data_IF_033144038761
#
_entry.id   IF_033144038761
#
_cell.length_a   1.000
_cell.length_b   1.000
_cell.length_c   1.000
_cell.angle_alpha   90.00
_cell.angle_beta   90.00
_cell.angle_gamma   90.00
#
_symmetry.space_group_name_H-M   'P 1'
#
loop_
_entity.id
_entity.type
_entity.pdbx_description
1 polymer ?
#
# COMPACT_ATOMS: atom_id res chain seq x y z
N UNK A 1 8.32 -4.45 11.26
CA UNK A 1 8.76 -2.90 11.68
C UNK A 1 7.88 -2.14 12.77
N UNK A 2 7.70 -1.24 13.70
CA UNK A 2 6.96 -0.67 14.82
C UNK A 2 7.62 0.65 14.51
N UNK A 3 6.07 1.83 13.98
CA UNK A 3 6.72 3.01 13.94
C UNK A 3 5.48 3.91 14.92
N UNK A 4 5.87 5.21 15.08
CA UNK A 4 5.04 5.90 16.31
C UNK A 4 3.41 6.21 15.56
N UNK A 5 2.65 6.06 15.94
CA UNK A 5 1.37 6.61 15.68
C UNK A 5 1.06 8.30 15.39
N UNK A 6 2.12 8.92 16.15
CA UNK A 6 1.96 10.01 15.96
C UNK A 6 2.59 10.61 14.46
N UNK A 7 2.28 11.13 14.48
CA UNK A 7 2.84 11.49 12.58
C UNK A 7 2.86 10.64 11.63
N UNK A 8 2.07 9.64 11.69
CA UNK A 8 2.25 8.14 11.53
C UNK A 8 1.38 8.51 9.42
N UNK A 9 0.86 9.37 9.37
CA UNK A 9 0.90 10.03 7.82
C UNK A 9 2.02 10.55 6.92
N UNK A 10 2.69 11.22 8.07
CA UNK A 10 4.13 11.88 7.11
C UNK A 10 5.07 10.21 6.69
N UNK A 11 5.17 9.68 7.75
CA UNK A 11 6.09 9.04 7.88
C UNK A 11 5.57 8.05 7.16
N UNK A 12 4.72 7.58 6.84
CA UNK A 12 3.95 7.11 6.07
C UNK A 12 4.13 7.29 4.52
N UNK A 13 3.72 8.71 3.86
CA UNK A 13 3.81 9.13 2.88
C UNK A 13 5.67 9.10 2.50
N UNK A 14 6.64 9.04 3.22
CA UNK A 14 8.21 8.87 3.41
C UNK A 14 8.42 7.49 2.62
N UNK A 15 7.43 6.58 3.27
CA UNK A 15 7.89 5.18 3.11
C UNK A 15 7.16 5.05 1.86
N UNK A 16 6.10 5.41 1.38
CA UNK A 16 5.34 5.10 0.20
C UNK A 16 6.62 5.71 -1.20
N UNK A 17 6.63 7.00 -0.60
CA UNK A 17 8.03 7.79 -2.01
C UNK A 17 8.97 6.67 -2.41
N UNK A 18 9.71 5.78 -1.08
CA UNK A 18 10.79 4.61 -1.22
C UNK A 18 10.50 3.54 -2.12
N UNK A 19 8.74 3.08 -2.02
CA UNK A 19 8.63 1.89 -2.74
C UNK A 19 7.98 2.15 -3.95
N UNK A 20 7.45 3.68 -4.50
CA UNK A 20 7.22 3.62 -5.55
C UNK A 20 8.37 4.10 -6.73
N UNK A 21 9.34 4.63 -5.84
CA UNK A 21 10.27 4.68 -6.96
C UNK A 21 11.26 3.33 -6.99
N UNK A 22 10.76 2.38 -6.61
CA UNK A 22 11.35 0.86 -7.22
C UNK A 22 10.13 0.41 -7.91
N UNK A 23 9.11 1.13 -8.36
CA UNK A 23 7.62 0.37 -9.24
C UNK A 23 6.87 -0.94 -8.31
N UNK A 24 7.26 -0.75 -6.83
CA UNK A 24 6.40 -1.72 -6.03
C UNK A 24 5.54 -1.07 -5.58
N UNK A 25 4.44 -1.59 -4.84
CA UNK A 25 3.39 -1.46 -4.81
C UNK A 25 2.88 -1.51 -2.94
N UNK A 26 2.06 -0.62 -3.17
CA UNK A 26 1.59 -0.55 -1.01
C UNK A 26 0.67 -1.04 -0.75
N UNK A 27 0.14 -1.51 0.32
CA UNK A 27 -1.02 -1.49 1.04
C UNK A 27 -1.27 -0.97 2.28
N UNK A 28 -1.83 -0.32 2.57
CA UNK A 28 -2.57 0.55 3.70
C UNK A 28 -3.95 -0.34 4.32
N UNK A 29 -4.19 -0.37 5.80
CA UNK A 29 -5.11 -0.54 6.24
C UNK A 29 -5.24 0.23 7.33
N UNK A 30 -6.57 0.79 7.03
CA UNK A 30 -7.48 1.79 8.02
C UNK A 30 -8.46 0.93 8.71
N UNK A 31 -8.76 2.05 10.14
CA UNK A 31 -10.01 1.31 11.32
C UNK A 31 -11.26 1.33 10.56
N UNK A 32 -11.14 2.33 9.76
CA UNK A 32 -12.77 3.02 9.19
C UNK A 32 -12.84 3.62 7.96
N UNK A 33 -13.79 3.32 7.05
CA UNK A 33 -14.18 4.11 6.03
C UNK A 33 -14.28 5.51 5.83
N UNK A 34 -14.24 5.90 6.71
CA UNK A 34 -13.97 7.26 6.78
C UNK A 34 -12.32 7.90 6.66
N UNK A 35 -11.82 7.04 7.76
CA UNK A 35 -10.33 7.28 7.43
C UNK A 35 -9.78 6.86 6.12
N UNK A 36 -10.16 5.88 5.59
CA UNK A 36 -9.70 5.44 4.38
C UNK A 36 -10.03 6.77 3.16
N UNK A 37 -11.33 7.05 3.34
CA UNK A 37 -11.35 8.43 2.37
C UNK A 37 -10.86 9.36 2.64
N UNK A 38 -10.57 9.82 3.98
CA UNK A 38 -9.62 11.06 4.40
C UNK A 38 -8.05 10.64 3.75
N UNK A 39 -7.39 9.69 4.41
CA UNK A 39 -6.32 9.34 3.54
C UNK A 39 -6.37 9.60 1.90
N UNK A 40 -7.00 9.47 1.30
CA UNK A 40 -7.38 8.86 0.13
C UNK A 40 -7.22 10.26 -0.66
N UNK A 41 -7.96 10.51 -0.40
CA UNK A 41 -7.76 12.70 -0.36
C UNK A 41 -6.55 12.90 -0.22
N UNK A 42 -6.09 13.00 0.73
CA UNK A 42 -5.04 13.50 1.69
C UNK A 42 -3.67 13.20 0.60
N UNK A 43 -3.45 11.85 -0.15
CA UNK A 43 -2.21 11.10 -0.60
C UNK A 43 -2.96 11.44 -2.48
N UNK A 44 -3.89 12.05 -2.82
CA UNK A 44 -4.28 12.38 -4.24
C UNK A 44 -3.91 13.87 -3.93
N UNK A 45 -4.30 14.44 -3.36
CA UNK A 45 -3.61 15.84 -3.01
C UNK A 45 -2.16 16.57 -2.60
N UNK A 46 -1.74 14.78 -2.73
CA UNK A 46 0.38 15.53 -2.94
C UNK A 46 0.68 14.61 -3.95
N UNK A 47 -0.11 14.13 -5.08
CA UNK A 47 0.34 13.62 -5.96
C UNK A 47 0.48 12.37 -6.03
N UNK A 48 -0.16 11.25 -5.09
CA UNK A 48 0.19 9.57 -4.71
C UNK A 48 -0.89 9.51 -5.79
N UNK A 49 -0.95 8.37 -6.72
CA UNK A 49 -1.85 7.61 -6.94
C UNK A 49 -2.38 6.52 -6.07
N UNK A 50 -3.47 6.68 -5.75
CA UNK A 50 -4.01 5.43 -4.76
C UNK A 50 -5.46 5.64 -5.17
N UNK A 51 -5.71 4.17 -4.66
CA UNK A 51 -7.60 3.93 -4.90
C UNK A 51 -7.72 3.25 -3.43
N UNK A 52 -8.94 3.63 -2.78
CA UNK A 52 -9.41 3.06 -1.78
C UNK A 52 -10.41 1.89 -1.81
N UNK A 53 -10.37 0.86 -1.21
CA UNK A 53 -11.36 -0.44 -0.67
C UNK A 53 -12.05 -0.10 0.31
N UNK A 54 -13.75 -0.57 -0.10
CA UNK A 54 -14.63 -0.81 1.53
C UNK A 54 -15.23 -2.01 1.22
N UNK A 55 -15.97 -2.32 2.45
CA UNK A 55 -17.25 -3.70 2.09
C UNK A 55 -18.32 -3.26 0.96
N UNK A 56 -18.67 -2.07 0.11
CA UNK A 56 -19.94 -1.63 -0.27
C UNK A 56 -19.05 -2.19 -1.91
N UNK A 57 -17.86 -2.16 -2.49
CA UNK A 57 -17.84 -2.21 -3.49
C UNK A 57 -17.73 -3.84 -3.81
N UNK A 58 -18.86 -3.53 -5.38
CA UNK A 58 -19.16 -5.22 -5.99
C UNK A 58 -18.11 -5.86 -5.89
N UNK A 59 -17.77 -7.09 -6.15
CA UNK A 59 -17.10 -8.40 -6.28
C UNK A 59 -16.56 -7.77 -8.05
N UNK A 60 -16.92 -7.69 -8.90
CA UNK A 60 -16.53 -7.15 -10.58
C UNK A 60 -15.48 -6.28 -10.67
N UNK A 61 -16.06 -4.52 -9.62
CA UNK A 61 -15.11 -3.56 -9.40
C UNK A 61 -13.88 -4.13 -8.60
N UNK A 62 -13.84 -4.40 -7.73
CA UNK A 62 -12.72 -5.37 -6.74
C UNK A 62 -11.79 -5.86 -7.69
N UNK A 63 -12.22 -6.67 -8.65
CA UNK A 63 -11.27 -7.48 -9.39
C UNK A 63 -10.82 -6.26 -10.22
N UNK A 64 -11.33 -5.73 -10.54
CA UNK A 64 -10.68 -4.45 -11.68
C UNK A 64 -9.87 -3.55 -10.80
N UNK A 65 -10.10 -3.21 -9.76
CA UNK A 65 -8.97 -2.57 -8.71
C UNK A 65 -7.97 -3.32 -8.45
N UNK A 66 -7.79 -4.50 -8.30
CA UNK A 66 -6.74 -5.27 -8.47
C UNK A 66 -5.93 -5.74 -9.51
N UNK A 67 -6.66 -5.46 -10.58
CA UNK A 67 -5.89 -5.80 -11.61
C UNK A 67 -5.27 -4.26 -12.20
N UNK A 68 -5.26 -3.69 -11.84
CA UNK A 68 -4.89 -1.91 -12.02
C UNK A 68 -3.72 -1.53 -11.10
N UNK A 69 -3.85 -2.21 -10.16
CA UNK A 69 -2.50 -1.80 -8.87
C UNK A 69 -1.17 -3.20 -9.22
N UNK A 70 -1.64 -4.12 -9.92
CA UNK A 70 -0.75 -4.75 -10.77
C UNK A 70 -0.40 -4.52 -11.92
N UNK A 71 -1.26 -3.91 -12.97
CA UNK A 71 -0.43 -2.88 -14.05
C UNK A 71 0.22 -2.19 -13.18
N UNK A 72 0.27 -1.25 -12.62
CA UNK A 72 0.71 0.13 -12.12
C UNK A 72 -0.09 1.29 -12.45
N UNK A 73 -1.60 1.24 -12.37
CA UNK A 73 -2.41 2.09 -12.84
C UNK A 73 -2.31 3.09 -11.73
N UNK A 74 -2.47 3.08 -10.80
CA UNK A 74 -1.84 3.00 -9.52
C UNK A 74 -0.73 2.63 -8.28
N UNK A 75 -0.08 3.25 -7.52
CA UNK A 75 0.54 2.25 -6.38
C UNK A 75 0.29 2.10 -4.93
N UNK A 76 -0.70 3.11 -4.53
CA UNK A 76 -1.27 2.81 -3.13
C UNK A 76 -2.42 2.15 -3.08
N UNK A 77 -2.88 1.29 -2.53
CA UNK A 77 -4.29 0.51 -2.33
C UNK A 77 -4.52 0.39 -0.49
N UNK A 78 -5.68 1.59 -0.63
CA UNK A 78 -6.26 1.75 1.06
C UNK A 78 -7.60 1.15 1.26
N UNK A 79 -7.78 0.37 2.66
CA UNK A 79 -8.59 -0.61 2.97
C UNK A 79 -8.91 -0.66 4.34
N UNK A 80 -10.56 -1.03 4.71
CA UNK A 80 -10.34 -1.29 6.19
C UNK A 80 -10.43 -2.62 6.57
N UNK A 81 -10.76 -3.53 5.53
CA UNK A 81 -10.78 -5.21 6.11
C UNK A 81 -10.14 -5.80 4.86
N UNK A 82 -8.97 -5.75 4.62
CA UNK A 82 -8.30 -6.10 3.28
C UNK A 82 -8.50 -7.58 3.21
N UNK A 83 -8.72 -8.30 4.32
CA UNK A 83 -7.97 -9.69 4.75
C UNK A 83 -9.65 -10.95 3.88
N UNK A 84 -10.37 -9.69 3.81
CA UNK A 84 -11.57 -11.14 3.41
C UNK A 84 -11.36 -11.91 1.96
N UNK A 85 -10.15 -11.34 1.31
CA UNK A 85 -10.67 -11.58 -0.57
C UNK A 85 -9.44 -12.26 -0.73
N UNK A 86 -8.80 -13.02 -0.43
CA UNK A 86 -7.78 -13.86 -0.92
C UNK A 86 -7.06 -13.49 -1.88
N UNK A 87 -6.47 -12.32 -1.70
CA UNK A 87 -5.77 -11.18 -2.86
C UNK A 87 -4.19 -11.87 -2.25
N UNK A 88 -3.87 -12.04 -3.67
CA UNK A 88 -2.71 -12.42 -3.98
C UNK A 88 -1.43 -11.70 -4.90
N UNK A 89 -1.06 -10.67 -3.91
CA UNK A 89 -0.56 -9.77 -4.86
C UNK A 89 1.28 -9.43 -4.34
N UNK A 90 1.80 -10.66 -5.29
CA UNK A 90 3.59 -10.12 -4.90
C UNK A 90 3.99 -8.97 -5.67
N UNK A 91 2.78 -8.02 -6.28
CA UNK A 91 3.89 -6.24 -6.65
C UNK A 91 3.62 -5.79 -5.35
N UNK A 92 3.41 -5.98 -3.93
CA UNK A 92 2.69 -5.01 -2.85
C UNK A 92 4.12 -5.64 -1.86
N UNK A 93 5.13 -4.53 -2.04
CA UNK A 93 6.44 -4.57 -0.90
C UNK A 93 6.32 -4.09 0.24
N UNK A 94 5.45 -3.04 0.33
CA UNK A 94 4.73 -2.02 1.74
C UNK A 94 3.50 -2.44 2.37
N UNK A 95 3.70 -3.32 3.31
CA UNK A 95 2.01 -3.34 3.84
C UNK A 95 2.11 -2.41 5.64
N UNK A 96 1.17 -1.36 5.00
CA UNK A 96 1.36 -0.89 6.60
C UNK A 96 -0.07 -0.53 7.07
N UNK A 97 -0.03 -0.46 8.46
CA UNK A 97 -1.55 -0.81 9.36
C UNK A 97 -1.38 0.56 10.38
N UNK A 98 -2.04 1.39 9.98
CA UNK A 98 -2.77 2.27 10.85
C UNK A 98 -2.95 2.17 11.93
N UNK A 99 -2.36 2.66 13.18
CA UNK A 99 -3.05 2.65 14.45
C UNK A 99 -3.58 1.19 14.79
N UNK A 100 -2.44 0.55 14.97
CA UNK A 100 -1.81 -1.00 15.10
C UNK A 100 -2.18 -1.44 16.73
N UNK A 101 -2.28 -0.14 17.65
CA UNK A 101 -2.63 -0.10 19.06
C UNK A 101 -3.92 -0.21 19.33
N UNK A 102 -4.83 0.17 18.39
CA UNK A 102 -6.24 0.27 18.75
C UNK A 102 -6.86 -0.83 18.97
N UNK A 103 -6.92 -1.71 19.70
CA UNK A 103 -7.33 -3.11 19.97
C UNK A 103 -8.88 -3.34 19.67
N UNK A 104 -8.86 -4.33 18.72
CA UNK A 104 -10.37 -5.06 18.03
C UNK A 104 -10.11 -5.80 17.14
N UNK A 105 -11.16 -6.13 16.34
CA UNK A 105 -11.75 -7.44 15.88
C UNK A 105 -10.58 -7.44 14.23
N UNK A 106 -10.67 -6.06 14.15
CA UNK A 106 -9.73 -5.66 12.96
C UNK A 106 -8.37 -5.69 12.96
N UNK A 107 -7.69 -5.71 14.73
CA UNK A 107 -6.47 -5.47 15.13
C UNK A 107 -5.85 -6.53 15.89
N UNK A 108 -7.00 -7.55 15.28
CA UNK A 108 -6.48 -9.02 16.95
C UNK A 108 -5.44 -9.29 16.15
N UNK A 109 -4.25 -10.77 16.68
CA UNK A 109 -3.40 -11.10 16.54
C UNK A 109 -3.68 -11.71 15.08
N UNK A 110 -4.61 -12.59 14.97
CA UNK A 110 -5.17 -13.07 13.42
C UNK A 110 -5.21 -12.05 12.50
N UNK A 111 -6.00 -11.07 12.81
CA UNK A 111 -6.01 -9.77 11.38
C UNK A 111 -4.25 -9.62 11.40
N UNK A 112 -4.12 -9.40 12.32
CA UNK A 112 -2.74 -8.53 11.87
C UNK A 112 -1.46 -9.47 11.67
N UNK A 113 -1.79 -11.12 11.58
CA UNK A 113 -0.80 -12.15 10.96
C UNK A 113 -1.06 -11.69 9.70
N UNK A 114 -2.22 -12.12 9.08
CA UNK A 114 -2.94 -12.58 7.92
C UNK A 114 -2.76 -10.92 7.22
N UNK A 115 -2.42 -9.66 7.76
CA UNK A 115 -2.28 -8.59 6.71
C UNK A 115 -0.48 -8.68 7.19
N UNK A 116 0.23 -8.87 7.73
CA UNK A 116 1.75 -8.98 7.59
C UNK A 116 2.07 -9.72 6.34
N UNK A 117 1.23 -11.27 6.52
CA UNK A 117 1.54 -11.87 5.80
C UNK A 117 1.14 -12.01 3.92
N UNK A 118 0.62 -10.42 4.05
CA UNK A 118 0.46 -9.78 2.35
C UNK A 118 1.44 -9.27 1.92
N UNK A 119 2.27 -9.02 2.10
CA UNK A 119 3.61 -8.50 2.32
C UNK A 119 4.60 -9.89 2.07
N UNK A 120 4.39 -11.30 2.14
CA UNK A 120 5.34 -11.96 2.62
C UNK A 120 5.63 -12.55 1.29
N UNK A 121 5.15 -12.34 0.04
CA UNK A 121 5.31 -12.79 -1.60
C UNK A 121 6.31 -12.08 -1.81
N UNK A 122 6.44 -10.90 -1.56
CA UNK A 122 7.82 -10.16 -2.04
C UNK A 122 8.84 -10.42 -1.16
N UNK A 123 10.11 -10.64 -1.93
CA UNK A 123 11.22 -10.94 -1.14
C UNK A 123 11.93 -9.36 -0.40
N UNK A 124 11.60 -8.39 -0.70
CA UNK A 124 12.09 -7.25 -0.62
C UNK A 124 10.85 -6.60 0.86
N UNK A 125 9.82 -7.11 1.25
CA UNK A 125 8.84 -6.72 1.45
C UNK A 125 9.13 -6.31 3.18
N UNK A 126 8.59 -5.47 3.21
CA UNK A 126 8.37 -4.83 4.86
C UNK A 126 7.13 -4.72 5.57
N UNK A 127 6.86 -5.07 6.54
CA UNK A 127 5.13 -4.47 7.13
C UNK A 127 5.54 -3.50 8.18
N UNK A 128 4.90 -2.08 8.38
CA UNK A 128 4.56 -1.58 9.63
C UNK A 128 3.60 -1.36 10.20
N UNK A 129 4.01 -1.32 11.93
CA UNK A 129 2.68 -1.10 12.56
C UNK A 129 2.88 0.12 13.16
N UNK A 130 1.68 1.08 12.71
CA UNK A 130 1.65 2.47 13.31
C UNK A 130 1.05 2.51 14.89
N UNK A 131 1.72 2.56 16.00
CA UNK A 131 0.91 2.69 17.26
C UNK A 131 2.17 3.07 18.29
N UNK A 132 1.26 3.80 19.27
CA UNK A 132 2.00 4.49 20.31
C UNK A 132 2.36 3.40 21.58
N UNK A 133 2.05 2.20 21.58
CA UNK A 133 1.93 1.26 22.29
C UNK A 133 2.14 -0.01 21.95
N UNK A 134 2.84 -1.10 22.40
CA UNK A 134 2.64 -2.61 22.05
C UNK A 134 1.53 -2.93 22.57
N UNK A 135 0.50 -3.60 22.25
CA UNK A 135 -0.61 -4.09 22.51
C UNK A 135 0.12 -6.11 22.37
N UNK A 136 -0.73 -6.73 23.51
CA UNK A 136 -0.44 -8.44 23.09
C UNK A 136 -0.97 -9.05 21.85
N UNK A 137 -2.17 -8.27 21.58
CA UNK A 137 -2.05 -9.30 19.95
C UNK A 137 -1.18 -8.69 18.84
N UNK A 138 -0.57 -7.38 19.04
CA UNK A 138 0.79 -7.16 18.55
C UNK A 138 1.97 -8.19 18.36
N UNK A 139 2.38 -8.23 19.69
CA UNK A 139 3.41 -8.75 20.38
C UNK A 139 3.12 -10.65 20.33
N UNK A 140 2.19 -10.90 19.71
CA UNK A 140 1.45 -12.51 19.38
C UNK A 140 1.95 -12.44 18.09
N UNK A 141 1.41 -11.26 17.38
CA UNK A 141 1.69 -11.67 15.30
C UNK A 141 2.88 -11.31 15.32
N UNK A 142 3.49 -10.22 15.71
CA UNK A 142 5.08 -9.88 15.78
C UNK A 142 6.07 -11.74 16.16
N UNK A 143 5.81 -12.31 17.19
CA UNK A 143 6.41 -13.21 17.71
C UNK A 143 5.88 -14.60 16.64
N UNK A 144 4.43 -14.74 15.86
CA UNK A 144 4.52 -15.76 15.18
C UNK A 144 4.91 -15.44 13.93
N UNK A 145 5.23 -14.09 12.96
CA UNK A 145 5.42 -14.19 12.16
C UNK A 145 6.88 -14.11 12.24
N UNK A 146 7.63 -14.06 13.23
CA UNK A 146 9.33 -13.66 13.40
C UNK A 146 9.28 -15.52 13.47
N UNK A 147 8.66 -16.57 13.92
CA UNK A 147 9.09 -17.73 14.10
C UNK A 147 8.95 -18.06 12.75
N UNK A 148 7.71 -18.01 11.86
CA UNK A 148 7.38 -18.93 10.52
C UNK A 148 8.60 -18.14 9.66
N UNK A 149 8.83 -16.90 9.65
CA UNK A 149 10.21 -16.09 8.67
C UNK A 149 11.99 -17.18 9.21
N UNK A 150 11.66 -17.16 10.34
CA UNK A 150 13.10 -18.15 11.17
C UNK A 150 13.02 -19.42 10.04
N UNK A 151 11.78 -20.30 10.53
CA UNK A 151 11.66 -21.51 10.35
C UNK A 151 11.98 -21.38 8.45
N UNK A 152 11.29 -20.71 7.78
CA UNK A 152 11.30 -20.44 6.20
C UNK A 152 13.13 -20.14 5.82
N UNK A 153 13.65 -19.49 6.76
CA UNK A 153 14.74 -19.40 6.40
C UNK A 153 15.40 -20.17 6.92
N UNK A 154 15.67 -20.92 7.80
CA UNK A 154 16.55 -22.61 7.68
C UNK A 154 16.44 -23.31 7.18
N UNK A 155 14.86 -23.64 6.58
CA UNK A 155 14.98 -24.68 5.64
C UNK A 155 15.29 -23.98 4.28
N UNK A 156 15.25 -22.92 3.61
CA UNK A 156 16.13 -22.36 2.83
C UNK A 156 17.27 -22.77 2.68
N UNK A 157 17.61 -22.45 3.90
CA UNK A 157 19.47 -22.40 3.83
C UNK A 157 19.80 -24.09 4.15
N UNK A 158 19.17 -24.98 4.57
CA UNK A 158 19.51 -26.51 4.72
C UNK A 158 18.57 -27.05 2.92
N UNK A 159 18.38 -26.36 2.20
CA UNK A 159 18.29 -27.09 0.73
C UNK A 159 18.76 -25.73 -0.06
N UNK A 160 19.50 -25.47 0.01
CA UNK A 160 20.00 -23.93 -0.58
C UNK A 160 19.50 -23.52 -1.89
N UNK A 161 18.07 -23.44 -1.29
CA UNK A 161 17.13 -22.88 -1.67
C UNK A 161 17.60 -20.94 -1.85
N UNK A 162 17.42 -20.30 -2.53
CA UNK A 162 17.29 -18.89 -2.92
C UNK A 162 15.83 -18.12 -3.27
N UNK A 163 15.09 -16.85 -2.41
CA UNK A 163 13.97 -17.01 -2.68
C UNK A 163 14.19 -16.26 -3.80
N UNK A 164 13.11 -16.38 -4.68
CA UNK A 164 12.90 -15.62 -6.01
C UNK A 164 11.43 -14.90 -6.04
N UNK A 165 11.27 -13.78 -6.39
CA UNK A 165 10.20 -12.84 -6.78
C UNK A 165 9.47 -13.57 -7.55
N UNK A 166 8.08 -13.80 -6.87
CA UNK A 166 7.08 -14.60 -8.05
C UNK A 166 6.30 -13.50 -8.98
N UNK A 167 6.99 -13.29 -10.30
CA UNK A 167 6.70 -12.71 -11.24
C UNK A 167 5.38 -13.31 -12.04
N UNK A 168 3.77 -13.03 -12.37
CA UNK A 168 2.92 -13.18 -12.08
C UNK A 168 2.31 -12.97 -13.36
N UNK A 169 2.90 -13.95 -14.74
CA UNK A 169 2.61 -13.25 -16.07
C UNK A 169 0.91 -12.41 -15.89
N UNK A 170 0.28 -11.59 -16.21
CA UNK A 170 -1.07 -10.81 -16.53
C UNK A 170 -1.73 -11.43 -17.54
N UNK A 171 -2.63 -12.16 -17.41
CA UNK A 171 -3.07 -12.98 -17.76
C UNK A 171 -4.96 -12.13 -18.76
N UNK A 172 -4.44 -11.32 -19.10
CA UNK A 172 -5.53 -10.72 -20.09
C UNK A 172 -6.88 -11.37 -20.50
N UNK A 173 -6.73 -12.73 -20.62
CA UNK A 173 -7.30 -13.67 -21.43
C UNK A 173 -8.64 -14.13 -20.58
N UNK A 174 -8.64 -14.05 -19.14
CA UNK A 174 -10.18 -14.03 -18.20
C UNK A 174 -11.79 -13.38 -18.89
N UNK A 175 -11.66 -12.18 -19.12
CA UNK A 175 -12.85 -11.38 -19.23
C UNK A 175 -13.09 -11.07 -20.64
N UNK A 176 -12.75 -11.75 -21.64
CA UNK A 176 -13.46 -11.54 -22.94
C UNK A 176 -14.02 -13.12 -23.75
N UNK A 177 -15.04 -13.46 -22.45
CA UNK A 177 -16.18 -14.25 -23.07
C UNK A 177 -17.68 -13.70 -22.33
N UNK A 178 -18.16 -13.15 -23.28
CA UNK A 178 -19.64 -12.67 -23.90
C UNK A 178 -20.18 -11.39 -24.13
N UNK A 179 -19.26 -11.06 -25.40
CA UNK A 179 -20.27 -9.90 -26.27
C UNK A 179 -19.86 -9.97 -27.74
N UNK A 180 -20.28 -11.14 -28.20
CA UNK A 180 -20.77 -11.20 -29.66
C UNK A 180 -20.84 -9.94 -30.43
N UNK A 181 -20.00 -9.84 -31.36
CA UNK A 181 -19.94 -8.80 -32.49
C UNK A 181 -20.95 -7.44 -32.74
N UNK A 182 -20.06 -6.77 -33.40
CA UNK A 182 -19.96 -6.13 -33.91
C UNK A 182 -19.28 -4.34 -34.32
N UNK A 183 -18.62 -4.80 -35.56
CA UNK A 183 -17.91 -3.71 -36.38
C UNK A 183 -17.32 -2.60 -35.32
N UNK A 184 -15.94 -2.21 -35.84
CA UNK A 184 -14.94 -1.26 -36.76
C UNK A 184 -15.74 -0.16 -36.60
N UNK A 185 -14.17 0.78 -35.54
CA UNK A 185 -13.84 2.00 -36.18
C UNK A 185 -12.52 2.20 -35.24
N UNK A 186 -11.65 1.93 -36.48
CA UNK A 186 -10.69 3.15 -35.76
C UNK A 186 -10.31 4.22 -35.20
N UNK A 187 -10.21 4.47 -33.71
CA UNK A 187 -9.29 6.03 -33.99
C UNK A 187 -8.59 5.96 -32.89
N UNK A 188 -6.96 6.39 -33.24
CA UNK A 188 -5.43 6.45 -32.51
C UNK A 188 -6.34 7.25 -31.05
N UNK A 189 -6.02 6.88 -30.05
CA UNK A 189 -5.47 7.15 -29.10
C UNK A 189 -3.98 7.41 -28.40
N UNK A 190 -3.04 7.94 -29.00
CA UNK A 190 -1.62 7.56 -28.26
C UNK A 190 -2.15 8.99 -27.14
N UNK A 191 -2.32 8.47 -26.27
CA UNK A 191 -2.90 9.43 -25.21
C UNK A 191 -0.88 8.91 -24.37
N UNK A 192 -0.32 9.88 -24.79
CA UNK A 192 1.12 10.02 -24.19
C UNK A 192 1.75 9.37 -22.74
N UNK A 193 2.50 8.94 -22.37
CA UNK A 193 2.60 8.69 -20.98
C UNK A 193 3.57 9.60 -20.63
N UNK A 194 4.13 10.47 -21.27
CA UNK A 194 4.84 11.64 -21.09
C UNK A 194 4.38 12.68 -19.96
N UNK A 195 3.22 12.83 -20.48
CA UNK A 195 2.23 14.35 -19.96
C UNK A 195 2.09 13.73 -18.23
N UNK A 196 1.44 12.39 -18.37
CA UNK A 196 0.91 12.09 -16.83
C UNK A 196 2.74 12.00 -16.12
N UNK A 197 4.01 11.63 -16.74
CA UNK A 197 4.85 11.39 -15.46
C UNK A 197 5.55 13.02 -15.47
N UNK A 198 4.79 14.10 -16.25
CA UNK A 198 5.76 15.59 -16.38
C UNK A 198 4.38 15.99 -14.77
N UNK A 199 2.80 15.75 -15.24
CA UNK A 199 2.05 16.13 -13.91
C UNK A 199 2.53 15.49 -13.03
N UNK A 200 3.24 14.36 -12.43
CA UNK A 200 3.30 14.03 -11.30
C UNK A 200 4.81 14.66 -10.83
N UNK A 201 5.60 14.93 -11.72
CA UNK A 201 7.16 15.75 -11.34
C UNK A 201 6.28 17.11 -10.48
N UNK A 202 5.66 18.10 -11.34
CA UNK A 202 5.36 19.19 -10.91
C UNK A 202 4.76 19.65 -9.57
N UNK A 203 3.56 18.35 -9.46
CA UNK A 203 3.27 17.85 -8.34
C UNK A 203 3.98 17.73 -6.72
N UNK A 204 4.95 16.83 -7.26
CA UNK A 204 5.99 16.26 -6.08
C UNK A 204 6.67 17.71 -5.80
N UNK A 205 7.15 18.44 -6.93
CA UNK A 205 8.44 20.12 -6.66
C UNK A 205 6.65 20.60 -5.80
N UNK A 206 6.07 20.61 -5.87
CA UNK A 206 4.72 21.95 -5.06
C UNK A 206 4.78 21.20 -3.81
N UNK A 207 4.81 20.05 -3.71
CA UNK A 207 5.11 19.16 -2.51
C UNK A 207 6.09 19.63 -1.65
N UNK A 208 7.41 18.89 -2.26
CA UNK A 208 8.62 19.68 -1.57
C UNK A 208 8.68 20.93 -1.22
N UNK A 209 8.64 22.34 -1.98
CA UNK A 209 8.21 23.09 -1.74
C UNK A 209 7.19 23.89 -0.68
N UNK A 210 6.32 22.87 -0.58
CA UNK A 210 5.61 23.28 0.72
C UNK A 210 5.86 22.21 2.22
N UNK A 211 6.35 21.51 1.89
CA UNK A 211 7.45 20.83 3.47
C UNK A 211 8.34 22.11 3.51
N UNK A 212 9.42 22.21 2.70
CA UNK A 212 10.18 23.21 3.20
C UNK A 212 9.61 24.45 3.32
N UNK A 213 8.67 25.40 3.14
CA UNK A 213 7.26 26.29 3.80
C UNK A 213 7.21 26.37 5.22
N UNK A 214 6.26 24.81 5.50
CA UNK A 214 5.90 24.54 6.65
C UNK A 214 7.46 23.99 7.74
N UNK A 215 8.47 23.71 6.98
CA UNK A 215 9.09 23.95 8.11
C UNK A 215 9.98 25.12 8.55
N UNK A 216 10.23 26.23 7.67
CA UNK A 216 10.73 27.58 7.53
C UNK A 216 9.70 28.12 8.96
N UNK A 217 8.37 27.82 8.49
CA UNK A 217 6.81 28.76 9.50
C UNK A 217 7.27 28.33 10.83
N UNK A 218 7.23 26.90 10.82
CA UNK A 218 7.58 26.16 12.52
C UNK A 218 8.88 26.90 13.06
N UNK A 219 9.98 27.34 12.35
CA UNK A 219 11.09 27.84 12.92
C UNK A 219 10.89 29.12 13.16
N UNK A 220 10.22 30.19 12.30
CA UNK A 220 9.76 31.17 12.92
C UNK A 220 8.95 31.99 14.20
N UNK A 221 7.86 30.64 14.01
CA UNK A 221 7.29 30.56 15.65
C UNK A 221 7.89 30.29 16.38
N UNK A 222 8.87 29.41 16.36
CA UNK A 222 9.66 28.90 17.22
C UNK A 222 10.74 30.41 18.34
N UNK A 223 11.47 30.87 17.23
CA UNK A 223 11.88 31.97 17.19
C UNK A 223 11.29 33.24 18.05
N UNK A 224 9.84 33.37 17.51
CA UNK A 224 8.52 34.16 18.04
C UNK A 224 8.29 34.14 19.70
N UNK A 225 8.81 33.18 20.34
CA UNK A 225 8.05 32.34 21.30
C UNK A 225 9.71 32.51 22.52
N UNK A 226 10.26 33.17 21.87
CA UNK A 226 11.61 32.94 22.84
C UNK A 226 11.53 34.79 22.92
#
# INVERSE_FOLDING_TARGET
EIHPAKNQVDDLLEEIDRVVEKHERVLVTTLTKRMAEELSRYLTNVGVRNKYIHSDIETLERVEIMEELREGVFDVLIGVNLLREGLDLPEVSLVAILDADKEGFLRSDRALIQTIGRAARNVSSKAILYADHITDSMKRAIKENTRNREKQQAYNTTHGITPKQVNRALNRQALTTNSTESRSDKTDSRFSETDSRNKIAESRSIYTQTKDKNKQIKQLEKLMKQ
#
